data_IF_156836237733
#
_entry.id   IF_156836237733
#
_cell.length_a   1.000
_cell.length_b   1.000
_cell.length_c   1.000
_cell.angle_alpha   90.00
_cell.angle_beta   90.00
_cell.angle_gamma   90.00
#
_symmetry.space_group_name_H-M   'P 1'
#
loop_
_entity.id
_entity.type
_entity.pdbx_description
1 polymer ?
#
# COMPACT_ATOMS: atom_id res chain seq x y z
N UNK A 1 -9.48 0.66 26.27
CA UNK A 1 -8.75 0.46 25.30
C UNK A 1 -8.16 -1.04 24.50
N UNK A 2 -8.99 -2.01 25.00
CA UNK A 2 -8.90 -3.27 23.85
C UNK A 2 -9.98 -3.19 23.49
N UNK A 3 -11.04 -2.08 23.27
CA UNK A 3 -12.65 -2.08 21.97
C UNK A 3 -11.46 -1.21 21.14
N UNK A 4 -10.93 -0.35 20.96
CA UNK A 4 -10.07 0.69 20.23
C UNK A 4 -8.68 -0.56 19.34
N UNK A 5 -7.77 -1.06 20.00
CA UNK A 5 -7.14 -2.01 19.38
C UNK A 5 -7.92 -2.85 18.64
N UNK A 6 -8.82 -3.54 19.09
CA UNK A 6 -9.90 -4.79 18.17
C UNK A 6 -10.01 -3.84 16.56
N UNK A 7 -10.87 -2.40 17.17
CA UNK A 7 -11.59 -2.09 15.79
C UNK A 7 -10.04 -1.50 15.19
N UNK A 8 -9.02 -1.36 15.47
CA UNK A 8 -7.78 -0.91 14.59
C UNK A 8 -7.72 -1.76 13.66
N UNK A 9 -7.09 -3.10 14.66
CA UNK A 9 -7.04 -4.97 13.84
C UNK A 9 -7.66 -5.29 12.53
N UNK A 10 -9.27 -4.60 12.87
CA UNK A 10 -10.54 -5.22 11.95
C UNK A 10 -10.13 -3.90 10.74
N UNK A 11 -9.47 -3.12 11.27
CA UNK A 11 -9.03 -1.65 9.74
C UNK A 11 -8.11 -2.40 9.43
N UNK A 12 -6.94 -3.12 9.60
CA UNK A 12 -5.94 -3.26 9.26
C UNK A 12 -5.92 -4.60 8.54
N UNK A 13 -6.82 -5.97 9.36
CA UNK A 13 -7.70 -6.91 8.20
C UNK A 13 -8.09 -6.68 6.70
N UNK A 14 -9.02 -5.35 6.77
CA UNK A 14 -9.89 -5.70 5.75
C UNK A 14 -8.72 -4.76 4.28
N UNK A 15 -7.86 -3.87 5.60
CA UNK A 15 -7.23 -3.12 4.63
C UNK A 15 -6.07 -4.25 3.62
N UNK A 16 -5.30 -5.40 4.69
CA UNK A 16 -4.69 -6.08 3.71
C UNK A 16 -5.46 -7.08 3.11
N UNK A 17 -6.76 -7.80 3.79
CA UNK A 17 -7.49 -8.25 2.53
C UNK A 17 -7.84 -7.66 1.27
N UNK A 18 -8.14 -6.36 0.93
CA UNK A 18 -8.40 -5.95 -0.29
C UNK A 18 -7.25 -5.75 -0.55
N UNK A 19 -6.33 -5.59 -0.02
CA UNK A 19 -5.13 -5.03 -1.34
C UNK A 19 -4.24 -6.23 -1.71
N UNK A 20 -4.80 -7.53 -1.28
CA UNK A 20 -4.45 -8.98 -2.35
C UNK A 20 -4.77 -9.08 -3.32
N UNK A 21 -6.12 -8.49 -3.92
CA UNK A 21 -6.71 -8.63 -5.43
C UNK A 21 -6.23 -7.16 -5.91
N UNK A 22 -5.94 -6.20 -4.98
CA UNK A 22 -5.91 -4.99 -5.65
C UNK A 22 -4.43 -5.32 -6.24
N UNK A 23 -3.54 -5.17 -5.85
CA UNK A 23 -1.75 -5.18 -6.11
C UNK A 23 -1.96 -6.28 -6.97
N UNK A 24 -2.49 -8.28 -7.04
CA UNK A 24 -3.00 -8.18 -8.11
C UNK A 24 -2.87 -8.06 -9.65
N UNK A 25 -4.45 -7.50 -9.52
CA UNK A 25 -5.09 -7.25 -10.72
C UNK A 25 -4.77 -5.71 -11.07
N UNK A 26 -4.26 -4.86 -10.17
CA UNK A 26 -3.98 -3.55 -10.81
C UNK A 26 -2.59 -2.47 -10.82
N UNK A 27 -1.77 -3.19 -9.22
CA UNK A 27 -0.44 -2.76 -9.41
C UNK A 27 0.49 -3.47 -10.48
N UNK A 28 0.42 -4.63 -10.05
CA UNK A 28 1.06 -5.65 -11.02
C UNK A 28 1.11 -5.44 -12.54
N UNK A 29 0.02 -4.86 -12.88
CA UNK A 29 0.24 -4.25 -14.62
C UNK A 29 1.45 -3.55 -14.60
N UNK A 30 2.15 -2.58 -14.26
CA UNK A 30 2.79 -1.81 -14.13
C UNK A 30 4.11 -3.10 -14.36
N UNK A 31 4.20 -4.00 -13.99
CA UNK A 31 5.43 -4.85 -14.29
C UNK A 31 5.52 -6.33 -15.25
N UNK A 32 3.98 -6.47 -14.99
CA UNK A 32 3.73 -7.73 -15.64
C UNK A 32 3.42 -7.07 -17.01
N UNK A 33 3.49 -8.56 -18.16
CA UNK A 33 3.29 -8.42 -19.29
C UNK A 33 1.51 -8.15 -19.55
N UNK A 34 0.99 -7.01 -20.42
CA UNK A 34 -0.25 -7.37 -20.74
C UNK A 34 -1.08 -8.80 -20.77
N UNK A 35 -0.05 -9.54 -21.44
CA UNK A 35 -0.57 -10.98 -21.96
C UNK A 35 -1.20 -11.82 -21.00
N UNK A 36 -0.76 -11.82 -19.65
CA UNK A 36 -1.00 -11.91 -18.53
C UNK A 36 -2.65 -11.55 -17.75
N UNK A 37 -3.35 -10.46 -18.36
CA UNK A 37 -4.45 -10.40 -18.08
C UNK A 37 -5.49 -9.97 -19.01
N UNK A 38 -6.65 -10.44 -18.69
CA UNK A 38 -8.08 -10.27 -19.35
C UNK A 38 -7.86 -9.13 -20.15
N UNK A 39 -8.51 -8.89 -21.26
CA UNK A 39 -8.62 -7.28 -22.01
C UNK A 39 -9.25 -6.37 -21.45
N UNK A 40 -10.65 -7.00 -20.58
CA UNK A 40 -11.43 -6.21 -19.71
C UNK A 40 -10.75 -5.12 -18.71
N UNK A 41 -10.03 -6.32 -18.26
CA UNK A 41 -9.12 -5.44 -16.66
C UNK A 41 -7.89 -4.42 -17.59
N UNK A 42 -7.60 -4.39 -18.49
CA UNK A 42 -6.66 -3.85 -19.49
C UNK A 42 -7.02 -2.29 -19.24
N UNK A 43 -8.80 -2.57 -19.92
CA UNK A 43 -9.08 -1.28 -20.71
C UNK A 43 -9.94 -0.60 -19.17
N UNK A 44 -10.22 -1.59 -18.23
CA UNK A 44 -10.14 -0.47 -16.86
C UNK A 44 -9.08 -0.03 -16.47
N UNK A 45 -7.97 -0.79 -16.76
CA UNK A 45 -6.95 0.33 -16.08
C UNK A 45 -6.59 1.66 -17.18
N UNK A 46 -6.80 1.21 -18.32
CA UNK A 46 -6.23 2.13 -19.04
C UNK A 46 -7.50 3.63 -19.07
N UNK A 47 -8.59 3.06 -18.83
CA UNK A 47 -9.77 3.89 -18.06
C UNK A 47 -9.28 4.81 -16.52
N UNK A 48 -9.00 4.08 -15.69
CA UNK A 48 -7.97 4.37 -14.53
C UNK A 48 -7.34 5.71 -15.04
N UNK A 49 -6.28 5.15 -15.52
CA UNK A 49 -5.15 6.19 -16.21
C UNK A 49 -5.33 7.44 -16.65
N UNK A 50 -6.18 7.13 -17.39
CA UNK A 50 -7.07 8.69 -18.41
C UNK A 50 -7.52 9.20 -17.54
N UNK A 51 -8.63 9.03 -16.66
CA UNK A 51 -9.52 9.27 -15.81
C UNK A 51 -9.05 10.25 -14.79
N UNK A 52 -8.11 9.27 -14.33
CA UNK A 52 -7.01 10.28 -13.09
C UNK A 52 -6.09 10.80 -13.10
N UNK A 53 -5.45 10.96 -14.51
CA UNK A 53 -4.22 11.47 -14.99
C UNK A 53 -2.95 10.51 -14.15
N UNK A 54 -3.08 9.01 -14.00
CA UNK A 54 -2.21 8.38 -13.64
C UNK A 54 -1.04 7.90 -14.34
N UNK A 55 0.15 8.85 -14.58
CA UNK A 55 1.30 9.10 -15.46
C UNK A 55 2.16 7.48 -14.81
N UNK A 56 1.82 7.58 -13.50
CA UNK A 56 3.11 6.55 -12.85
C UNK A 56 2.56 5.39 -13.53
N UNK A 57 1.52 4.83 -13.39
CA UNK A 57 0.62 3.68 -14.06
C UNK A 57 0.60 3.75 -15.63
N UNK A 58 0.05 4.72 -16.34
CA UNK A 58 0.22 4.90 -17.75
C UNK A 58 1.62 4.13 -18.47
N UNK A 59 2.42 5.07 -17.66
CA UNK A 59 4.23 4.81 -18.77
C UNK A 59 5.11 5.06 -17.15
N UNK A 60 5.28 3.67 -16.39
CA UNK A 60 5.86 3.26 -15.26
C UNK A 60 7.06 3.73 -15.32
N UNK A 61 8.06 4.81 -14.53
CA UNK A 61 9.02 5.34 -14.52
C UNK A 61 10.05 3.92 -13.76
N UNK A 62 11.50 3.92 -13.87
CA UNK A 62 11.83 2.41 -13.58
C UNK A 62 12.02 2.70 -11.82
N UNK A 63 12.44 3.67 -11.25
CA UNK A 63 12.63 3.70 -10.03
C UNK A 63 10.73 3.57 -9.06
N UNK A 64 9.57 3.96 -10.03
CA UNK A 64 8.45 3.31 -9.53
C UNK A 64 7.96 1.56 -9.81
N UNK A 65 8.56 1.12 -10.62
CA UNK A 65 8.68 -0.41 -11.15
C UNK A 65 9.15 -1.13 -10.06
N UNK A 66 10.23 -0.35 -9.06
CA UNK A 66 11.15 -0.91 -8.56
C UNK A 66 10.27 -1.26 -6.96
N UNK A 67 9.58 0.01 -6.48
CA UNK A 67 8.64 -0.14 -5.87
C UNK A 67 7.65 -1.28 -5.96
N UNK A 68 7.15 -1.44 -7.22
CA UNK A 68 5.88 -2.45 -7.55
C UNK A 68 6.50 -3.79 -7.23
N UNK A 69 8.35 -4.10 -8.19
CA UNK A 69 8.73 -5.32 -7.86
C UNK A 69 8.45 -5.17 -5.79
N UNK A 70 9.26 -4.93 -4.89
CA UNK A 70 9.03 -4.89 -4.03
C UNK A 70 8.14 -5.22 -2.99
N UNK A 71 6.73 -4.43 -3.78
CA UNK A 71 5.58 -5.12 -3.46
C UNK A 71 5.00 -6.37 -3.96
N UNK A 72 5.13 -6.84 -5.75
CA UNK A 72 5.51 -8.42 -5.82
C UNK A 72 5.89 -9.26 -4.64
N UNK A 73 6.94 -8.92 -4.93
CA UNK A 73 7.78 -9.74 -3.98
C UNK A 73 8.11 -9.80 -2.29
N UNK A 74 8.03 -8.98 -1.60
CA UNK A 74 8.00 -8.98 -0.58
C UNK A 74 6.84 -8.35 0.71
N UNK A 75 5.78 -7.57 -0.16
CA UNK A 75 4.84 -7.62 0.83
C UNK A 75 3.03 -8.31 0.44
N UNK A 76 3.44 -9.13 -1.25
CA UNK A 76 2.63 -9.34 -1.03
C UNK A 76 2.45 -11.36 -0.75
N UNK A 77 3.87 -11.52 -0.56
CA UNK A 77 3.50 -12.83 0.26
C UNK A 77 3.21 -12.54 1.66
N UNK A 78 3.70 -11.39 2.25
CA UNK A 78 3.47 -11.39 4.18
C UNK A 78 1.67 -10.29 4.00
N UNK A 79 0.93 -9.73 2.89
CA UNK A 79 -0.92 -9.78 3.12
C UNK A 79 -1.47 -11.30 3.20
N UNK A 80 -1.05 -12.20 2.84
CA UNK A 80 -1.92 -13.31 4.10
C UNK A 80 -1.57 -13.40 5.59
N UNK A 81 -0.78 -13.42 5.78
CA UNK A 81 0.19 -13.59 7.21
C UNK A 81 -0.63 -12.61 8.05
N UNK A 82 -0.42 -11.11 7.48
CA UNK A 82 -0.77 -9.86 8.07
C UNK A 82 -2.65 -10.16 7.75
N UNK A 83 -3.40 -10.74 7.26
CA UNK A 83 -4.93 -10.68 7.24
C UNK A 83 -5.16 -11.60 8.42
N UNK A 84 -4.47 -12.74 8.58
CA UNK A 84 -4.92 -13.89 9.24
C UNK A 84 -4.42 -13.46 10.82
N UNK A 85 -3.46 -12.26 11.11
CA UNK A 85 -3.11 -11.96 12.35
C UNK A 85 -4.01 -11.21 12.85
N UNK A 86 -4.31 -9.74 11.89
CA UNK A 86 -5.14 -9.40 11.81
C UNK A 86 -6.81 -9.72 12.53
N UNK A 87 -6.96 -10.61 12.00
CA UNK A 87 -8.70 -11.26 11.90
C UNK A 87 -8.67 -12.34 13.12
N UNK A 88 -7.54 -12.83 13.32
CA UNK A 88 -7.30 -13.50 14.89
C UNK A 88 -7.28 -12.22 15.83
N UNK A 89 -6.44 -11.51 16.10
CA UNK A 89 -6.38 -10.44 16.81
C UNK A 89 -5.16 -11.20 18.23
N UNK A 90 -4.63 -10.16 18.61
CA UNK A 90 -3.90 -10.38 20.04
C UNK A 90 -2.79 -11.22 19.21
N UNK A 91 -2.56 -10.80 18.24
CA UNK A 91 -1.48 -12.13 17.80
C UNK A 91 0.20 -11.26 17.80
N UNK A 92 1.02 -11.56 19.13
CA UNK A 92 1.90 -10.32 19.59
C UNK A 92 3.51 -11.22 18.55
N UNK A 93 3.21 -11.95 18.00
CA UNK A 93 4.32 -12.35 16.78
C UNK A 93 4.27 -11.69 15.46
N UNK A 94 3.07 -11.26 15.49
CA UNK A 94 3.45 -9.60 13.69
C UNK A 94 4.09 -8.66 13.95
N UNK A 95 4.19 -7.75 15.53
CA UNK A 95 5.13 -7.11 15.15
C UNK A 95 5.93 -6.35 14.98
N UNK A 96 6.65 -7.73 14.81
CA UNK A 96 8.30 -7.28 14.28
C UNK A 96 7.75 -6.99 12.40
N UNK A 97 7.51 -8.09 11.74
CA UNK A 97 7.11 -7.88 10.47
C UNK A 97 6.06 -6.71 10.37
N UNK A 98 5.23 -6.41 10.87
CA UNK A 98 3.91 -5.16 10.61
C UNK A 98 5.16 -3.98 10.93
N UNK A 99 6.03 -4.04 11.55
CA UNK A 99 6.86 -2.47 11.66
C UNK A 99 7.96 -2.32 10.66
N UNK A 100 8.48 -4.00 9.89
CA UNK A 100 9.49 -3.29 8.94
C UNK A 100 8.27 -3.22 7.72
N UNK A 101 7.15 -4.05 7.65
CA UNK A 101 5.98 -3.63 6.40
C UNK A 101 5.86 -2.25 6.46
N UNK A 102 5.58 -1.89 7.46
CA UNK A 102 4.82 -0.36 7.87
C UNK A 102 5.29 0.39 7.51
N UNK A 103 7.15 0.46 7.86
CA UNK A 103 8.06 1.52 7.66
C UNK A 103 8.51 1.14 5.86
N UNK A 104 8.29 0.42 5.41
CA UNK A 104 8.91 0.31 4.01
C UNK A 104 7.80 0.74 3.20
N UNK A 105 6.78 0.29 3.30
CA UNK A 105 5.68 1.04 2.68
C UNK A 105 5.34 2.76 2.80
N UNK A 106 5.62 2.97 4.10
CA UNK A 106 5.81 4.62 3.86
C UNK A 106 7.11 5.25 3.76
N UNK A 107 8.28 4.64 3.16
CA UNK A 107 9.00 4.85 2.64
C UNK A 107 9.13 4.90 0.88
N UNK A 108 8.27 3.94 0.53
CA UNK A 108 8.10 4.14 -0.81
C UNK A 108 6.45 5.19 -1.37
N UNK A 109 5.88 4.64 -0.40
CA UNK A 109 4.58 5.71 -0.68
C UNK A 109 4.98 7.24 -0.87
N UNK A 110 5.56 7.50 0.07
CA UNK A 110 6.06 9.15 0.52
C UNK A 110 6.73 9.56 -0.95
N UNK A 111 7.15 9.44 -1.25
CA UNK A 111 8.22 9.66 -2.41
C UNK A 111 7.29 9.25 -3.82
N UNK A 112 6.54 8.45 -4.13
CA UNK A 112 5.22 8.55 -4.79
C UNK A 112 4.26 9.56 -4.30
N UNK A 113 3.36 9.59 -3.61
CA UNK A 113 2.83 11.35 -2.68
C UNK A 113 3.40 12.78 -3.33
N UNK A 114 4.91 12.67 -3.28
CA UNK A 114 5.47 13.99 -3.96
C UNK A 114 5.96 14.15 -5.12
N UNK A 115 5.87 12.75 -6.02
CA UNK A 115 5.86 12.84 -7.28
C UNK A 115 4.53 13.01 -7.69
N UNK A 116 3.48 12.76 -7.35
CA UNK A 116 2.36 13.03 -7.81
C UNK A 116 1.98 14.70 -7.50
N UNK A 117 2.02 14.94 -6.40
CA UNK A 117 2.26 16.91 -6.03
C UNK A 117 2.68 17.51 -7.16
N UNK A 118 4.04 16.70 -6.77
CA UNK A 118 5.00 18.40 -7.30
C UNK A 118 5.85 18.01 -8.68
N UNK A 119 5.71 16.52 -9.15
CA UNK A 119 6.20 15.94 -10.72
C UNK A 119 5.77 16.62 -11.72
N UNK A 120 6.75 16.81 -12.46
CA UNK A 120 6.57 17.33 -13.78
C UNK A 120 5.75 16.40 -14.59
N UNK A 121 4.50 16.34 -15.05
CA UNK A 121 3.49 15.77 -16.29
C UNK A 121 2.90 16.09 -17.44
N UNK A 122 4.44 16.27 -18.39
CA UNK A 122 3.85 16.76 -19.35
C UNK A 122 2.72 16.21 -20.45
N UNK A 123 1.93 17.07 -21.05
CA UNK A 123 0.94 16.62 -21.91
C UNK A 123 1.55 15.40 -22.70
N UNK A 124 0.78 14.33 -22.78
CA UNK A 124 1.19 13.25 -23.72
C UNK A 124 0.40 13.16 -24.95
N UNK A 125 0.13 12.43 -25.63
CA UNK A 125 -0.54 11.77 -26.83
C UNK A 125 -2.35 11.14 -26.41
N UNK A 126 -2.00 10.57 -24.68
CA UNK A 126 -2.90 9.62 -24.05
C UNK A 126 -3.42 10.67 -23.22
N UNK A 127 -2.71 11.59 -22.17
CA UNK A 127 -3.30 11.98 -21.25
C UNK A 127 -2.52 13.83 -21.31
N UNK A 128 -3.74 14.48 -20.92
CA UNK A 128 -2.95 15.87 -20.44
C UNK A 128 -2.49 15.74 -19.20
N UNK A 129 -1.46 17.07 -19.01
CA UNK A 129 -1.21 17.67 -17.83
C UNK A 129 -2.23 17.50 -17.10
N UNK A 130 -2.09 17.51 -15.39
CA UNK A 130 -2.71 17.01 -14.46
C UNK A 130 -2.90 18.74 -13.84
N UNK A 131 -4.01 19.28 -13.60
CA UNK A 131 -3.81 20.42 -12.46
C UNK A 131 -3.87 19.77 -11.39
N UNK A 132 -4.25 21.30 -10.32
CA UNK A 132 -3.64 21.12 -8.70
C UNK A 132 -5.00 20.49 -8.32
N UNK A 133 -6.27 20.29 -8.64
CA UNK A 133 -7.34 19.45 -8.22
C UNK A 133 -6.95 18.35 -8.96
N UNK A 134 -6.61 18.04 -9.89
CA UNK A 134 -6.59 16.48 -10.07
C UNK A 134 -5.42 15.64 -9.51
N UNK A 135 -4.46 16.38 -9.33
CA UNK A 135 -3.68 15.62 -8.54
C UNK A 135 -3.86 15.72 -7.01
N UNK A 136 -4.73 16.31 -6.39
CA UNK A 136 -4.93 16.29 -5.33
C UNK A 136 -6.31 14.81 -5.32
N UNK A 137 -6.90 14.90 -6.21
CA UNK A 137 -7.97 13.64 -6.10
C UNK A 137 -6.74 12.20 -6.62
N UNK A 138 -6.11 12.66 -7.62
CA UNK A 138 -4.96 10.72 -7.60
C UNK A 138 -4.23 10.52 -6.08
N UNK A 139 -3.70 11.99 -5.16
CA UNK A 139 -3.15 12.02 -4.25
C UNK A 139 -4.08 11.63 -3.16
N UNK A 140 -5.45 11.76 -3.28
CA UNK A 140 -6.41 10.97 -2.05
C UNK A 140 -6.65 9.45 -2.82
N UNK A 141 -6.24 8.86 -3.67
CA UNK A 141 -6.46 7.89 -3.98
C UNK A 141 -4.99 7.09 -3.38
N UNK A 142 -4.39 7.73 -3.48
CA UNK A 142 -3.07 6.82 -2.80
C UNK A 142 -2.35 6.88 -1.36
N UNK A 143 -3.30 7.99 -0.99
CA UNK A 143 -3.38 8.55 0.74
C UNK A 143 -3.56 7.11 1.35
N UNK A 144 -4.82 6.77 1.51
CA UNK A 144 -4.73 5.39 2.43
C UNK A 144 -3.49 4.42 2.88
N UNK A 145 -2.64 3.96 1.33
CA UNK A 145 -1.38 3.43 1.06
C UNK A 145 -0.47 3.74 2.53
N UNK A 146 -0.54 5.23 2.53
CA UNK A 146 0.01 5.94 3.77
C UNK A 146 -0.02 5.67 5.11
N UNK A 147 -1.64 6.23 5.07
CA UNK A 147 -2.12 6.50 6.45
C UNK A 147 -2.09 5.02 7.08
N UNK A 148 -2.62 4.46 6.35
CA UNK A 148 -2.91 3.04 6.84
C UNK A 148 -2.05 2.31 7.64
N UNK A 149 -0.61 2.15 6.92
CA UNK A 149 0.63 2.01 7.70
C UNK A 149 1.45 2.37 8.88
N UNK A 150 1.30 4.16 8.26
CA UNK A 150 1.23 4.69 9.95
C UNK A 150 0.84 4.17 10.79
N UNK A 151 -0.51 4.17 10.47
CA UNK A 151 -1.15 3.83 11.58
C UNK A 151 -0.61 2.40 12.47
N UNK A 152 -0.49 1.40 11.10
CA UNK A 152 0.01 0.16 11.97
C UNK A 152 1.03 0.36 12.99
N UNK A 153 2.54 1.01 12.12
CA UNK A 153 3.51 1.28 13.01
C UNK A 153 3.53 1.92 13.85
N UNK A 154 2.62 2.90 14.26
CA UNK A 154 2.45 3.41 15.53
C UNK A 154 1.77 2.53 16.13
N UNK A 155 0.96 1.59 16.22
CA UNK A 155 0.06 0.62 16.56
C UNK A 155 1.06 -0.41 17.27
N UNK A 156 2.00 -0.93 16.56
CA UNK A 156 3.21 -1.72 16.95
C UNK A 156 3.97 -1.25 17.79
N UNK A 157 4.45 -0.01 18.06
CA UNK A 157 5.28 0.86 18.37
C UNK A 157 4.74 1.05 20.07
N UNK A 158 3.59 1.35 20.33
CA UNK A 158 3.40 1.97 21.37
C UNK A 158 1.69 1.63 21.89
N UNK A 159 1.02 -0.04 21.32
CA UNK A 159 0.08 -0.74 21.98
C UNK A 159 0.92 -1.46 22.79
N UNK A 160 0.56 -1.76 23.76
CA UNK A 160 0.69 -2.48 24.76
C UNK A 160 0.65 -4.10 25.04
N UNK A 161 -0.34 -4.14 24.04
CA UNK A 161 -0.87 -5.64 23.74
C UNK A 161 0.18 -6.27 22.63
N UNK A 162 1.11 -5.89 22.28
CA UNK A 162 1.97 -6.16 21.34
C UNK A 162 3.26 -5.67 22.16
N UNK A 163 3.39 -5.50 23.24
CA UNK A 163 4.73 -5.66 23.79
C UNK A 163 5.23 -6.89 24.21
N UNK A 164 6.32 -7.34 23.86
CA UNK A 164 6.80 -8.69 24.78
C UNK A 164 6.81 -8.65 26.21
N UNK A 165 6.59 -9.47 26.82
CA UNK A 165 6.44 -9.44 28.53
C UNK A 165 8.00 -9.94 28.25
N UNK A 166 9.28 -8.60 28.77
CA UNK A 166 10.05 -9.14 29.36
C UNK A 166 10.04 -10.33 30.04
N UNK A 167 10.19 -11.48 30.23
CA UNK A 167 10.45 -12.29 31.05
C UNK A 167 11.68 -12.26 32.00
N UNK A 168 11.19 -11.05 33.37
CA UNK A 168 12.05 -11.09 34.57
C UNK A 168 12.54 -12.05 34.76
N UNK A 169 14.06 -12.26 34.30
CA UNK A 169 14.98 -13.18 35.00
C UNK A 169 15.36 -12.72 36.25
N UNK A 170 14.12 -13.37 37.40
CA UNK A 170 14.42 -13.06 38.74
C UNK A 170 15.69 -13.95 38.86
N UNK A 171 16.72 -13.38 39.13
CA UNK A 171 18.40 -13.35 39.48
C UNK A 171 18.04 -13.38 41.41
#
# INVERSE_FOLDING_TARGET
MASVTRLLEWVFFFYFFSHIPITLLVDLQAVLPASWYPQELLDLMKWYCVTFKDHLMLDPPPWFKSFVYCEAIVQLPFFPIATYAFFKGGQRWIRIPAIVYSSHVATTVLPILAHLLYGDFPKTNQVDSPNQQERLTLVSVYAPYLVIPILILLTMLFSPQYRKEEKRKRK
#
